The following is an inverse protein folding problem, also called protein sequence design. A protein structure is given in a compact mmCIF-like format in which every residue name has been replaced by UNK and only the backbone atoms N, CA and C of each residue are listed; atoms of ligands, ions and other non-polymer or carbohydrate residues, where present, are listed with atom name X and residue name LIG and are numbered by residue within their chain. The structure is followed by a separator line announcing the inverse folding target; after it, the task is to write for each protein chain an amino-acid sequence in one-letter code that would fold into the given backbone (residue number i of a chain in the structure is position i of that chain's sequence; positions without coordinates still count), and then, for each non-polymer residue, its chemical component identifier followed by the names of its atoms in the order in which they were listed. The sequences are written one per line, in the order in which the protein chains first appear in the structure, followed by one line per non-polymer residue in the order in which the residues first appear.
data_IF_082864667905
#
_entry.id   IF_082864667905
#
_cell.length_a   1.000
_cell.length_b   1.000
_cell.length_c   1.000
_cell.angle_alpha   90.00
_cell.angle_beta   90.00
_cell.angle_gamma   90.00
#
_symmetry.space_group_name_H-M   'P 1'
#
loop_
_entity.id
_entity.type
_entity.pdbx_description
1 polymer ?
#
# COMPACT_ATOMS: atom_id res chain seq x y z
N UNK A 1 14.26 -17.76 20.65
CA UNK A 1 13.77 -16.72 21.65
C UNK A 1 12.33 -16.06 21.83
N UNK A 2 11.28 -17.03 21.98
CA UNK A 2 10.14 -16.42 22.29
C UNK A 2 9.80 -14.89 23.20
N UNK A 3 10.32 -14.09 23.47
CA UNK A 3 9.88 -13.02 23.92
C UNK A 3 8.65 -12.04 23.80
N UNK A 4 7.20 -12.54 24.59
CA UNK A 4 6.18 -11.75 24.02
C UNK A 4 6.22 -10.19 23.16
N UNK A 5 5.63 -10.38 22.09
CA UNK A 5 5.41 -9.49 21.46
C UNK A 5 3.85 -9.62 20.71
N UNK A 6 3.43 -9.14 21.45
CA UNK A 6 1.82 -9.21 21.10
C UNK A 6 1.88 -8.19 20.96
N UNK A 7 2.10 -7.02 19.83
CA UNK A 7 1.24 -5.53 19.23
C UNK A 7 2.39 -4.93 18.08
N UNK A 8 3.08 -5.05 17.07
CA UNK A 8 3.44 -4.02 16.21
C UNK A 8 4.52 -4.90 14.91
N UNK A 9 4.90 -6.12 15.09
CA UNK A 9 5.03 -6.85 14.09
C UNK A 9 4.21 -7.27 12.63
N UNK A 10 2.86 -6.95 13.15
CA UNK A 10 1.63 -7.83 12.04
C UNK A 10 1.41 -6.46 11.03
N UNK A 11 1.74 -5.34 11.60
CA UNK A 11 0.95 -4.50 10.57
C UNK A 11 1.64 -3.91 9.72
N UNK A 12 3.11 -3.26 9.95
CA UNK A 12 4.58 -3.40 9.30
C UNK A 12 4.77 -4.38 7.76
N UNK A 13 4.35 -5.87 8.36
CA UNK A 13 4.50 -6.85 6.85
C UNK A 13 3.07 -6.77 6.38
N UNK A 14 2.14 -6.41 6.96
CA UNK A 14 1.17 -6.58 6.31
C UNK A 14 0.91 -5.02 5.10
N UNK A 15 1.60 -3.98 5.66
CA UNK A 15 1.03 -2.56 5.17
C UNK A 15 2.51 -3.17 3.77
N UNK A 16 3.81 -3.81 3.92
CA UNK A 16 4.91 -3.57 3.13
C UNK A 16 4.03 -4.86 2.03
N UNK A 17 3.23 -5.73 2.00
CA UNK A 17 2.43 -6.81 1.81
C UNK A 17 1.49 -6.38 0.46
N UNK A 18 0.78 -5.32 1.11
CA UNK A 18 -0.30 -4.57 0.26
C UNK A 18 -0.09 -3.38 -0.46
N UNK A 19 1.20 -2.75 -0.52
CA UNK A 19 2.04 -1.94 -0.67
C UNK A 19 2.48 -2.61 -2.37
N UNK A 20 3.49 -3.69 -2.22
CA UNK A 20 4.10 -4.41 -3.06
C UNK A 20 2.74 -5.45 -4.16
N UNK A 21 1.79 -5.33 -3.02
CA UNK A 21 0.51 -5.95 -4.73
C UNK A 21 -0.26 -5.06 -5.02
N UNK A 22 -0.50 -3.39 -4.48
CA UNK A 22 -0.89 -1.88 -5.13
C UNK A 22 0.13 -2.35 -6.25
N UNK A 23 1.55 -2.12 -6.27
CA UNK A 23 2.91 -1.77 -7.22
C UNK A 23 2.79 -2.86 -8.20
N UNK A 24 2.44 -4.02 -7.82
CA UNK A 24 2.28 -5.11 -9.30
C UNK A 24 1.31 -4.78 -10.11
N UNK A 25 -0.21 -4.31 -9.30
CA UNK A 25 -1.52 -4.09 -10.18
C UNK A 25 -1.03 -2.99 -10.86
N UNK A 26 -0.38 -1.35 -10.65
CA UNK A 26 -0.18 -0.55 -11.41
C UNK A 26 1.04 -1.09 -11.94
N UNK A 27 1.97 -1.75 -12.13
CA UNK A 27 2.92 -2.36 -13.32
C UNK A 27 2.43 -2.75 -14.74
N UNK A 28 1.30 -3.94 -13.87
CA UNK A 28 0.58 -4.66 -15.25
C UNK A 28 -0.63 -3.98 -15.56
N UNK A 29 -0.69 -2.36 -15.40
CA UNK A 29 -1.61 -1.42 -15.82
C UNK A 29 -3.56 -1.70 -15.09
N UNK A 30 -3.65 -2.07 -14.18
CA UNK A 30 -4.68 -2.84 -13.79
C UNK A 30 -4.93 -2.07 -12.45
N UNK A 31 -5.21 -0.23 -13.03
CA UNK A 31 -5.02 0.64 -12.18
C UNK A 31 -6.34 1.06 -10.99
N UNK A 32 -7.45 0.03 -11.42
CA UNK A 32 -8.42 -0.17 -10.46
C UNK A 32 -7.97 -1.16 -9.42
N UNK A 33 -7.88 -2.24 -9.95
CA UNK A 33 -7.29 -2.95 -8.39
C UNK A 33 -6.48 -2.18 -7.54
N UNK A 34 -5.05 -1.96 -8.31
CA UNK A 34 -3.93 -0.89 -7.61
C UNK A 34 -4.30 0.12 -6.45
N UNK A 35 -5.65 0.82 -7.05
CA UNK A 35 -6.26 1.62 -6.78
C UNK A 35 -7.25 1.18 -4.97
N UNK A 36 -7.74 0.14 -5.15
CA UNK A 36 -8.58 -0.57 -4.12
C UNK A 36 -7.36 -0.68 -3.10
N UNK A 37 -6.21 -1.30 -3.29
CA UNK A 37 -5.09 -1.25 -1.88
C UNK A 37 -4.70 -0.77 -1.81
N UNK A 38 -4.35 0.44 -2.60
CA UNK A 38 -3.94 2.17 -1.89
C UNK A 38 -4.91 2.78 -1.11
N UNK A 39 -6.12 2.75 -1.34
CA UNK A 39 -7.51 2.92 -0.51
C UNK A 39 -7.18 2.11 0.99
N UNK A 40 -7.06 0.90 0.61
CA UNK A 40 -7.17 0.23 1.86
C UNK A 40 -5.76 0.70 2.93
N UNK A 41 -4.59 0.55 1.97
CA UNK A 41 -3.37 1.00 3.11
C UNK A 41 -3.50 2.25 4.13
N UNK A 42 -4.35 2.95 3.54
CA UNK A 42 -4.31 4.88 4.20
C UNK A 42 -5.88 4.44 4.93
N UNK A 43 -6.65 3.52 4.38
CA UNK A 43 -7.83 3.89 5.14
C UNK A 43 -7.17 2.74 6.69
N UNK A 44 -5.68 2.21 6.61
CA UNK A 44 -5.09 1.68 8.10
C UNK A 44 -4.44 2.34 8.83
N UNK A 45 -3.25 2.39 7.67
CA UNK A 45 -2.29 3.80 7.97
C UNK A 45 -2.67 5.41 7.23
N UNK A 46 -3.29 6.10 7.68
CA UNK A 46 -3.11 7.22 7.40
C UNK A 46 -2.23 8.07 6.82
N UNK A 47 -1.22 8.11 7.55
CA UNK A 47 0.12 8.18 7.20
C UNK A 47 1.19 7.93 6.56
N UNK A 48 0.94 6.56 6.42
CA UNK A 48 1.62 6.05 5.24
C UNK A 48 2.37 6.78 4.39
N UNK A 49 3.61 7.63 4.55
CA UNK A 49 4.22 8.61 3.78
C UNK A 49 4.66 8.16 2.06
N UNK A 50 5.18 7.06 2.19
CA UNK A 50 5.64 6.13 0.98
C UNK A 50 4.30 6.04 -0.02
N UNK A 51 3.41 5.87 0.86
CA UNK A 51 2.22 5.68 -0.44
C UNK A 51 1.40 7.07 -0.77
N UNK A 52 1.03 7.56 0.67
CA UNK A 52 0.72 9.13 0.43
C UNK A 52 1.43 10.26 -0.91
N UNK A 53 2.92 9.95 -1.10
CA UNK A 53 3.74 10.73 -1.62
C UNK A 53 4.27 10.24 -3.04
N UNK A 54 4.36 9.13 -3.24
CA UNK A 54 4.95 8.58 -4.46
C UNK A 54 4.02 7.67 -5.20
N UNK A 55 3.30 6.83 -4.27
CA UNK A 55 2.40 5.20 -5.35
C UNK A 55 1.34 6.18 -5.78
N UNK A 56 0.47 6.88 -4.90
CA UNK A 56 -0.70 7.15 -4.82
C UNK A 56 -0.87 8.36 -6.47
N UNK A 57 0.03 9.19 -6.00
CA UNK A 57 0.21 10.15 -7.09
C UNK A 57 0.80 10.08 -8.36
N UNK A 58 1.79 8.69 -8.20
CA UNK A 58 1.89 8.05 -9.51
C UNK A 58 0.88 7.02 -10.41
N UNK A 59 0.11 6.43 -9.57
CA UNK A 59 -1.02 6.03 -9.80
C UNK A 59 -2.21 6.99 -10.54
N UNK A 60 -2.56 8.10 -10.00
CA UNK A 60 -3.54 9.06 -10.75
C UNK A 60 -3.11 9.55 -11.83
N UNK A 61 -1.75 9.89 -11.56
CA UNK A 61 -1.52 10.28 -13.20
C UNK A 61 -1.41 8.96 -14.34
N UNK A 62 -1.10 7.74 -13.95
CA UNK A 62 -1.39 6.61 -14.86
C UNK A 62 -2.64 6.48 -15.05
N UNK A 63 -3.79 6.96 -14.40
CA UNK A 63 -5.84 6.69 -14.58
C UNK A 63 -5.94 7.38 -15.23
N UNK A 64 -4.97 8.89 -15.22
CA UNK A 64 -5.38 10.23 -16.08
C UNK A 64 -4.81 10.31 -17.78
N UNK A 65 -4.23 8.92 -17.96
CA UNK A 65 -3.12 9.20 -19.53
C UNK A 65 -4.03 7.89 -20.16
#
# INVERSE_FOLDING_TARGET
MEKNSRNNSGDWNYMHLLTLVARAYTYVGDYASSMKFVDRILAIEPEFTWVKKELYPELMKKMQN
#
